data_IF_957610981909
#
_entry.id   IF_957610981909
#
_cell.length_a   1.000
_cell.length_b   1.000
_cell.length_c   1.000
_cell.angle_alpha   90.00
_cell.angle_beta   90.00
_cell.angle_gamma   90.00
#
_symmetry.space_group_name_H-M   'P 1'
#
loop_
_entity.id
_entity.type
_entity.pdbx_description
1 polymer ?
#
# COMPACT_ATOMS: atom_id res chain seq x y z
N UNK A 1 19.16 64.66 35.34
CA UNK A 1 19.01 64.38 36.63
C UNK A 1 17.93 63.27 37.01
N UNK A 2 18.52 62.17 37.50
CA UNK A 2 17.82 61.44 38.26
C UNK A 2 17.16 60.16 37.41
N UNK A 3 16.95 58.97 36.83
CA UNK A 3 17.25 57.81 37.32
C UNK A 3 16.29 57.70 37.98
N UNK A 4 15.88 56.15 37.75
CA UNK A 4 14.41 55.04 38.45
C UNK A 4 14.19 54.33 37.32
N UNK A 5 14.88 53.37 37.52
CA UNK A 5 14.43 51.49 36.48
C UNK A 5 13.21 51.07 37.96
N UNK A 6 12.23 50.31 37.37
CA UNK A 6 11.96 49.41 38.37
C UNK A 6 11.72 48.21 37.70
N UNK A 7 12.02 47.45 38.19
CA UNK A 7 11.81 45.81 38.30
C UNK A 7 10.39 45.00 37.64
N UNK A 8 10.21 44.13 36.94
CA UNK A 8 9.17 43.79 36.45
C UNK A 8 9.49 41.84 37.43
N UNK A 9 8.66 41.54 38.49
CA UNK A 9 8.58 40.77 38.82
C UNK A 9 7.21 39.37 38.26
N UNK A 10 7.58 38.28 38.40
CA UNK A 10 6.46 37.51 37.72
C UNK A 10 5.40 36.72 39.03
N UNK A 11 4.09 36.39 38.55
CA UNK A 11 3.61 35.40 38.95
C UNK A 11 2.09 35.44 38.21
N UNK A 12 1.94 34.39 37.37
CA UNK A 12 1.22 32.91 37.20
C UNK A 12 -0.29 32.99 37.60
N UNK A 13 -1.15 32.59 37.08
CA UNK A 13 -2.60 32.03 38.05
C UNK A 13 -3.16 31.81 36.43
N UNK A 14 -3.55 30.45 36.00
CA UNK A 14 -4.59 29.24 36.03
C UNK A 14 -6.14 30.21 35.55
N UNK A 15 -6.11 28.41 34.52
CA UNK A 15 -7.64 28.37 34.46
C UNK A 15 -8.72 28.98 33.58
N UNK A 16 -8.88 28.00 32.70
CA UNK A 16 -10.85 28.23 32.66
C UNK A 16 -10.89 27.20 31.27
N UNK A 17 -11.34 26.04 31.62
CA UNK A 17 -12.07 25.38 30.96
C UNK A 17 -13.70 25.40 30.93
N UNK A 18 -15.02 25.63 29.80
CA UNK A 18 -15.90 25.26 29.70
C UNK A 18 -16.62 25.30 28.31
N UNK A 19 -16.38 24.21 27.45
CA UNK A 19 -17.91 23.42 27.22
C UNK A 19 -18.94 24.05 26.14
N UNK A 20 -19.45 23.60 25.43
CA UNK A 20 -20.50 23.03 24.61
C UNK A 20 -20.56 23.21 23.10
N UNK A 21 -21.56 22.07 22.36
CA UNK A 21 -22.08 21.36 22.16
C UNK A 21 -22.78 21.20 21.02
N UNK A 22 -22.62 20.24 20.16
CA UNK A 22 -23.40 19.56 18.68
C UNK A 22 -25.64 20.34 18.64
N UNK A 23 -25.29 20.21 17.10
CA UNK A 23 -26.40 20.66 16.48
C UNK A 23 -26.21 19.20 15.27
N UNK A 24 -27.66 18.67 15.17
CA UNK A 24 -28.07 17.56 14.25
C UNK A 24 -29.34 17.63 14.15
N UNK A 25 -30.09 17.28 13.29
CA UNK A 25 -31.36 17.24 12.56
C UNK A 25 -31.46 16.50 11.13
N UNK A 26 -31.47 15.36 10.62
CA UNK A 26 -32.72 14.71 10.13
C UNK A 26 -33.23 15.45 9.03
N UNK A 27 -33.90 14.95 7.40
CA UNK A 27 -34.09 13.49 7.74
C UNK A 27 -34.16 12.24 6.01
N UNK A 28 -34.54 11.38 5.97
CA UNK A 28 -34.84 10.77 4.40
C UNK A 28 -35.25 9.38 4.16
N UNK A 29 -36.10 8.75 4.27
CA UNK A 29 -36.59 7.43 4.09
C UNK A 29 -37.58 7.22 2.76
N UNK A 30 -37.09 5.60 2.18
CA UNK A 30 -38.34 4.96 1.41
C UNK A 30 -37.86 4.37 0.30
N UNK A 31 -38.18 3.27 -0.32
CA UNK A 31 -38.65 1.78 0.00
C UNK A 31 -38.89 1.12 -1.46
N UNK A 32 -38.69 -0.39 -1.26
CA UNK A 32 -39.56 -1.63 -2.32
C UNK A 32 -38.09 -2.33 -2.76
N UNK A 33 -38.04 -3.60 -2.75
CA UNK A 33 -39.06 -4.82 -2.67
C UNK A 33 -39.30 -5.37 -3.78
N UNK A 34 -39.40 -6.73 -3.98
CA UNK A 34 -40.07 -7.91 -4.71
C UNK A 34 -38.85 -8.77 -5.23
N UNK A 35 -38.70 -10.28 -4.65
CA UNK A 35 -39.62 -10.82 -5.07
C UNK A 35 -39.05 -12.08 -5.26
N UNK A 36 -38.91 -13.55 -3.72
CA UNK A 36 -39.64 -14.78 -4.08
C UNK A 36 -39.47 -15.86 -4.88
N UNK A 37 -38.66 -16.92 -4.31
CA UNK A 37 -38.50 -18.32 -4.99
C UNK A 37 -38.25 -19.56 -4.02
N UNK A 38 -38.78 -19.85 -2.88
CA UNK A 38 -38.91 -21.06 -2.42
C UNK A 38 -39.21 -22.15 -2.81
N UNK A 39 -38.54 -23.51 -3.19
CA UNK A 39 -38.96 -24.90 -3.47
C UNK A 39 -38.59 -26.05 -3.00
N UNK A 40 -38.97 -26.42 -1.61
CA UNK A 40 -38.83 -27.75 -1.11
C UNK A 40 -39.29 -28.43 -1.87
N UNK A 41 -38.67 -30.45 -1.84
CA UNK A 41 -38.98 -31.11 -2.53
C UNK A 41 -38.38 -32.47 -1.47
N UNK A 42 -39.42 -33.02 -0.82
CA UNK A 42 -39.89 -34.50 0.18
C UNK A 42 -39.68 -35.37 -0.90
N UNK A 43 -39.26 -36.56 -0.45
CA UNK A 43 -39.19 -37.90 -1.48
C UNK A 43 -39.36 -39.28 -0.34
N UNK A 44 -40.49 -39.59 -0.39
CA UNK A 44 -40.58 -40.66 0.24
C UNK A 44 -39.86 -42.12 -0.33
N UNK A 45 -39.99 -43.09 0.26
CA UNK A 45 -39.13 -44.49 0.46
C UNK A 45 -40.88 -45.57 -1.07
N UNK A 46 -40.11 -46.76 -1.40
CA UNK A 46 -40.69 -47.63 -2.03
C UNK A 46 -39.85 -48.13 -2.48
N UNK A 47 -39.81 -49.47 -1.91
CA UNK A 47 -39.37 -50.84 -2.14
C UNK A 47 -39.62 -52.26 -3.49
N UNK A 48 -39.03 -52.59 -3.53
CA UNK A 48 -39.06 -53.97 -5.41
C UNK A 48 -38.03 -54.59 -4.66
N UNK A 49 -38.18 -56.22 -4.09
CA UNK A 49 -37.48 -57.24 -3.92
C UNK A 49 -37.93 -58.16 -5.16
N UNK A 50 -37.54 -58.69 -6.01
CA UNK A 50 -37.11 -60.23 -6.28
C UNK A 50 -36.04 -60.33 -7.05
N UNK A 51 -34.91 -61.96 -6.75
CA UNK A 51 -35.17 -62.77 -6.42
C UNK A 51 -34.99 -63.87 -7.78
N UNK A 52 -34.18 -64.47 -7.67
CA UNK A 52 -33.82 -65.75 -7.88
C UNK A 52 -32.19 -65.70 -8.69
N UNK A 53 -30.77 -66.26 -8.36
CA UNK A 53 -30.88 -68.22 -7.71
C UNK A 53 -30.15 -68.42 -9.15
N UNK A 54 -29.24 -69.18 -9.15
CA UNK A 54 -28.33 -69.97 -10.11
C UNK A 54 -27.10 -70.31 -9.70
N UNK A 55 -26.76 -71.75 -9.39
CA UNK A 55 -25.55 -71.79 -9.10
C UNK A 55 -24.65 -72.75 -9.77
N UNK A 56 -23.29 -72.68 -10.07
CA UNK A 56 -22.62 -74.17 -10.11
C UNK A 56 -20.96 -73.64 -10.30
N UNK A 57 -19.72 -74.14 -9.35
CA UNK A 57 -18.46 -74.34 -9.05
C UNK A 57 -17.87 -74.74 -10.08
N UNK A 58 -16.32 -74.94 -10.33
CA UNK A 58 -15.29 -74.23 -10.58
C UNK A 58 -14.22 -74.88 -11.73
N UNK A 59 -13.43 -74.25 -11.73
CA UNK A 59 -12.21 -75.02 -12.45
C UNK A 59 -10.83 -73.80 -13.09
N UNK A 60 -9.64 -74.15 -12.29
CA UNK A 60 -8.57 -73.36 -12.51
C UNK A 60 -7.75 -74.51 -13.63
N UNK A 61 -5.96 -74.20 -13.89
CA UNK A 61 -5.48 -72.60 -14.41
C UNK A 61 -4.69 -73.29 -15.12
N UNK A 62 -3.95 -71.79 -15.59
CA UNK A 62 -2.93 -72.37 -16.64
C UNK A 62 -2.05 -70.90 -16.87
N UNK A 63 -0.91 -70.46 -16.99
CA UNK A 63 -0.34 -69.37 -17.13
C UNK A 63 0.87 -69.41 -17.92
N UNK A 64 1.02 -68.45 -18.77
CA UNK A 64 2.89 -68.03 -19.39
C UNK A 64 3.38 -66.82 -19.39
N UNK A 65 4.11 -66.58 -19.07
CA UNK A 65 5.55 -65.18 -19.14
C UNK A 65 4.87 -64.23 -20.37
N UNK A 66 4.63 -63.28 -20.21
CA UNK A 66 5.76 -61.97 -19.82
C UNK A 66 6.13 -61.07 -20.72
N UNK A 67 6.20 -59.75 -20.77
CA UNK A 67 7.11 -58.94 -21.15
C UNK A 67 6.72 -57.44 -20.94
N UNK A 68 7.26 -56.38 -20.08
CA UNK A 68 7.22 -55.10 -19.41
C UNK A 68 7.49 -54.14 -21.02
N UNK A 69 7.14 -53.17 -21.37
CA UNK A 69 6.98 -51.75 -20.36
C UNK A 69 6.07 -50.51 -21.90
N UNK A 70 5.51 -50.12 -20.59
CA UNK A 70 5.30 -48.31 -21.13
C UNK A 70 4.19 -48.17 -22.14
N UNK A 71 3.34 -47.43 -21.96
CA UNK A 71 3.28 -45.72 -20.97
C UNK A 71 1.93 -45.92 -20.98
N UNK A 72 1.27 -45.07 -20.02
CA UNK A 72 0.07 -44.35 -19.45
C UNK A 72 -1.37 -44.58 -19.83
N UNK A 73 -1.71 -45.56 -18.97
CA UNK A 73 -2.95 -46.17 -18.79
C UNK A 73 -3.34 -45.19 -17.74
N UNK A 74 -4.80 -44.58 -17.68
CA UNK A 74 -6.56 -44.47 -17.46
C UNK A 74 -6.27 -45.56 -16.03
N UNK A 75 -5.94 -44.82 -14.88
CA UNK A 75 -7.00 -45.31 -13.78
C UNK A 75 -8.81 -44.67 -13.24
N UNK A 76 -9.37 -45.26 -13.33
CA UNK A 76 -9.32 -46.92 -13.51
C UNK A 76 -10.24 -46.77 -12.23
N UNK A 77 -11.02 -46.74 -12.21
CA UNK A 77 -12.17 -47.24 -10.57
C UNK A 77 -11.78 -48.78 -10.25
N UNK A 78 -11.54 -49.02 -9.39
CA UNK A 78 -10.96 -50.07 -8.75
C UNK A 78 -10.32 -49.76 -7.15
N UNK A 79 -11.28 -50.33 -5.75
CA UNK A 79 -10.98 -50.30 -4.74
C UNK A 79 -11.19 -48.94 -4.22
N UNK A 80 -12.51 -48.67 -4.38
CA UNK A 80 -13.44 -47.33 -3.45
C UNK A 80 -14.50 -48.08 -2.46
N UNK A 81 -14.19 -49.29 -1.86
CA UNK A 81 -14.77 -49.65 -0.81
C UNK A 81 -14.00 -50.24 0.40
N UNK A 82 -13.23 -48.98 1.27
CA UNK A 82 -12.92 -49.24 2.72
C UNK A 82 -12.42 -48.12 3.06
N UNK A 83 -11.67 -46.81 2.59
CA UNK A 83 -11.34 -46.22 3.09
C UNK A 83 -12.41 -45.20 3.65
N UNK A 84 -11.90 -44.97 5.32
CA UNK A 84 -12.46 -44.82 6.10
C UNK A 84 -13.66 -45.46 6.82
N UNK A 85 -13.76 -46.92 6.81
CA UNK A 85 -14.78 -47.32 7.36
C UNK A 85 -14.14 -47.68 8.78
N UNK A 86 -13.26 -48.02 9.13
CA UNK A 86 -12.42 -48.55 10.27
C UNK A 86 -12.48 -46.63 11.24
N UNK A 87 -12.88 -45.31 10.42
CA UNK A 87 -12.46 -44.22 11.06
C UNK A 87 -14.11 -44.36 11.52
N UNK A 88 -14.91 -44.85 10.79
CA UNK A 88 -16.84 -44.49 11.30
C UNK A 88 -17.35 -45.73 12.03
N UNK A 89 -16.19 -46.90 12.37
CA UNK A 89 -16.08 -48.58 13.08
C UNK A 89 -16.60 -47.56 14.30
N UNK A 90 -17.29 -48.47 15.28
CA UNK A 90 -17.72 -48.69 16.60
C UNK A 90 -15.98 -48.78 17.31
N UNK A 91 -15.87 -47.93 18.58
CA UNK A 91 -14.90 -47.78 19.32
C UNK A 91 -14.36 -48.99 19.55
N UNK A 92 -14.94 -50.34 19.97
CA UNK A 92 -15.04 -51.61 20.56
C UNK A 92 -13.73 -52.66 20.00
N UNK A 93 -12.57 -52.82 19.93
CA UNK A 93 -11.76 -53.15 19.31
C UNK A 93 -12.19 -54.88 19.04
N UNK A 94 -11.73 -55.21 17.74
CA UNK A 94 -11.97 -56.61 17.46
C UNK A 94 -10.78 -57.22 17.25
N UNK A 95 -9.77 -56.99 17.20
CA UNK A 95 -8.75 -57.22 17.15
C UNK A 95 -7.45 -57.32 18.45
N UNK A 96 -7.00 -58.40 18.44
CA UNK A 96 -6.41 -58.62 19.92
C UNK A 96 -4.62 -58.10 19.81
N UNK A 97 -4.56 -55.85 20.00
CA UNK A 97 -2.83 -55.88 19.43
C UNK A 97 -3.06 -54.57 20.30
N UNK A 98 -1.69 -54.12 20.85
CA UNK A 98 -1.94 -52.76 21.27
C UNK A 98 -2.23 -51.93 20.87
N UNK A 99 -3.06 -50.66 21.11
CA UNK A 99 -3.17 -49.36 20.80
C UNK A 99 -1.38 -48.71 20.24
N UNK A 100 -1.40 -48.15 18.49
CA UNK A 100 -0.62 -47.15 18.21
C UNK A 100 -0.60 -45.83 19.34
N UNK A 101 0.73 -45.77 19.48
CA UNK A 101 1.26 -44.54 20.47
C UNK A 101 1.21 -43.41 19.78
N UNK A 102 0.46 -42.29 19.55
CA UNK A 102 0.90 -40.93 18.61
C UNK A 102 1.78 -40.41 19.08
N UNK A 103 2.91 -39.75 18.33
CA UNK A 103 3.83 -39.36 18.52
C UNK A 103 4.15 -37.99 17.71
N UNK A 104 3.95 -37.32 16.64
CA UNK A 104 3.11 -36.41 16.11
C UNK A 104 2.45 -36.02 15.33
N UNK A 105 1.62 -34.85 15.13
CA UNK A 105 1.83 -33.86 15.97
C UNK A 105 1.05 -33.92 17.35
N UNK A 106 2.07 -33.81 18.50
CA UNK A 106 2.04 -34.02 19.61
C UNK A 106 0.93 -33.01 20.21
N UNK A 107 -0.27 -33.48 21.02
CA UNK A 107 -1.50 -32.53 21.69
C UNK A 107 -1.20 -31.38 22.05
N UNK A 108 -1.85 -30.59 21.53
CA UNK A 108 -2.19 -28.91 21.49
C UNK A 108 -0.87 -28.05 21.35
N UNK A 109 -0.27 -29.13 20.11
CA UNK A 109 0.56 -28.08 18.65
C UNK A 109 0.19 -27.27 18.12
N UNK A 110 0.93 -26.34 17.74
CA UNK A 110 0.54 -25.56 16.15
C UNK A 110 1.49 -26.45 15.11
N UNK A 111 1.27 -26.90 13.97
CA UNK A 111 1.66 -27.54 12.91
C UNK A 111 2.59 -26.20 12.00
N UNK A 112 3.39 -26.38 11.00
CA UNK A 112 4.22 -25.23 10.61
C UNK A 112 2.96 -24.72 8.84
N UNK A 113 2.52 -25.75 8.86
CA UNK A 113 1.83 -25.98 7.49
C UNK A 113 0.51 -26.76 7.12
N UNK A 114 -0.65 -26.68 6.30
CA UNK A 114 -1.86 -27.13 5.74
C UNK A 114 -1.58 -28.70 5.82
N UNK A 115 -0.57 -29.39 5.45
CA UNK A 115 -0.29 -30.62 4.96
C UNK A 115 0.63 -31.33 6.07
N UNK A 116 -0.18 -31.39 7.72
CA UNK A 116 1.13 -32.19 8.65
C UNK A 116 1.13 -33.46 8.35
N UNK A 117 2.59 -34.16 9.03
CA UNK A 117 2.26 -35.31 8.99
C UNK A 117 2.47 -36.09 10.52
N UNK A 118 1.48 -36.95 10.23
CA UNK A 118 1.07 -37.54 11.64
C UNK A 118 1.97 -39.15 11.42
N UNK A 119 2.46 -39.16 12.98
CA UNK A 119 3.06 -40.11 13.44
C UNK A 119 2.87 -40.83 14.68
N UNK A 120 2.89 -42.35 14.42
CA UNK A 120 2.24 -43.30 15.50
C UNK A 120 3.65 -44.01 15.74
N UNK A 121 4.15 -44.63 17.00
CA UNK A 121 4.71 -45.76 17.20
C UNK A 121 3.39 -46.82 16.89
N UNK A 122 4.51 -48.64 16.27
CA UNK A 122 3.54 -49.72 16.23
C UNK A 122 2.98 -50.55 17.35
N UNK A 123 1.93 -50.82 16.49
CA UNK A 123 1.19 -52.01 17.09
C UNK A 123 1.67 -53.08 17.13
N UNK A 124 1.67 -54.05 18.47
CA UNK A 124 2.04 -55.55 18.76
C UNK A 124 1.01 -56.53 18.97
N UNK A 125 1.03 -57.33 18.59
CA UNK A 125 -0.18 -58.63 18.73
C UNK A 125 0.19 -58.95 20.62
N UNK A 126 -0.83 -59.31 21.03
CA UNK A 126 -1.27 -58.98 22.65
C UNK A 126 -0.85 -60.64 22.89
N UNK A 127 -1.05 -61.50 21.94
CA UNK A 127 -0.94 -63.46 22.44
C UNK A 127 0.20 -63.62 21.56
N UNK A 128 0.21 -62.95 20.12
CA UNK A 128 1.07 -64.02 18.97
C UNK A 128 1.44 -62.64 18.03
N UNK A 129 2.72 -62.88 17.40
CA UNK A 129 2.93 -61.88 16.31
C UNK A 129 2.03 -61.90 15.23
N UNK A 130 2.11 -60.64 14.71
CA UNK A 130 0.86 -60.34 13.90
C UNK A 130 1.25 -59.42 12.87
N UNK A 131 1.95 -60.03 11.87
CA UNK A 131 2.63 -59.39 10.56
C UNK A 131 1.77 -58.96 10.02
N UNK A 132 2.06 -58.22 9.16
CA UNK A 132 1.09 -57.25 7.91
C UNK A 132 -0.03 -56.78 8.80
N UNK A 133 -0.10 -55.64 9.86
CA UNK A 133 -0.79 -54.92 10.47
C UNK A 133 -0.89 -54.06 9.18
N UNK A 134 -2.00 -52.73 8.88
CA UNK A 134 -1.79 -51.55 8.75
C UNK A 134 -2.23 -50.58 9.47
N UNK A 135 -2.07 -49.66 9.63
CA UNK A 135 -2.57 -48.70 10.59
C UNK A 135 -3.35 -47.56 9.89
N UNK A 136 -4.33 -47.52 10.31
CA UNK A 136 -5.40 -46.47 9.74
C UNK A 136 -5.28 -44.95 10.96
N UNK A 137 -5.06 -44.07 9.92
CA UNK A 137 -4.90 -42.61 10.22
C UNK A 137 -6.57 -42.51 10.49
N UNK A 138 -6.76 -41.07 11.15
CA UNK A 138 -8.16 -40.58 10.84
C UNK A 138 -7.95 -39.13 11.69
N UNK A 139 -8.26 -37.81 10.93
CA UNK A 139 -8.15 -36.69 11.15
C UNK A 139 -9.83 -35.96 10.78
N UNK A 140 -10.13 -35.47 11.93
CA UNK A 140 -11.25 -34.79 12.19
C UNK A 140 -10.99 -33.33 12.71
N UNK A 141 -12.02 -32.42 12.14
CA UNK A 141 -11.92 -31.11 12.23
C UNK A 141 -12.35 -30.65 13.56
N UNK A 142 -11.88 -30.28 14.24
CA UNK A 142 -13.20 -29.26 15.90
C UNK A 142 -13.96 -27.98 15.17
N UNK A 143 -14.95 -28.38 15.39
CA UNK A 143 -15.77 -27.06 14.91
C UNK A 143 -15.97 -26.18 15.93
N UNK A 144 -16.60 -25.08 16.00
CA UNK A 144 -16.56 -24.34 17.36
C UNK A 144 -17.77 -23.99 18.05
N UNK A 145 -18.55 -25.50 18.24
CA UNK A 145 -19.76 -25.69 18.73
C UNK A 145 -18.96 -27.29 19.49
N UNK A 146 -17.94 -27.50 19.29
CA UNK A 146 -17.39 -28.84 19.74
C UNK A 146 -17.82 -30.29 18.75
N UNK A 147 -18.22 -30.17 18.01
CA UNK A 147 -18.66 -31.31 17.29
C UNK A 147 -17.20 -31.51 16.12
N UNK A 148 -17.42 -32.81 15.57
CA UNK A 148 -16.19 -32.99 14.86
C UNK A 148 -16.88 -34.06 13.50
N UNK A 149 -15.92 -33.07 12.16
CA UNK A 149 -16.13 -33.36 11.05
C UNK A 149 -14.72 -34.28 11.18
N UNK A 150 -14.97 -35.68 10.16
CA UNK A 150 -13.70 -36.18 9.54
C UNK A 150 -13.97 -35.51 8.27
N UNK A 151 -12.28 -35.45 8.21
CA UNK A 151 -11.28 -34.55 7.34
C UNK A 151 -10.94 -35.83 5.98
N UNK A 152 -10.42 -36.66 6.75
CA UNK A 152 -9.32 -37.53 6.07
C UNK A 152 -9.11 -39.32 7.01
N UNK A 153 -9.33 -39.61 6.24
CA UNK A 153 -9.40 -40.95 6.73
C UNK A 153 -8.28 -42.48 6.03
N UNK A 154 -7.37 -43.08 6.12
CA UNK A 154 -5.94 -43.52 5.17
C UNK A 154 -5.56 -44.27 6.01
N UNK A 155 -5.16 -45.75 5.62
CA UNK A 155 -4.59 -46.64 5.39
C UNK A 155 -3.15 -47.31 5.02
N UNK A 156 -2.29 -46.76 6.17
CA UNK A 156 -0.84 -47.03 5.55
C UNK A 156 -0.18 -48.45 6.30
N UNK A 157 0.44 -49.27 5.37
CA UNK A 157 1.28 -50.53 5.86
C UNK A 157 2.30 -49.81 7.00
N UNK A 158 2.00 -50.63 8.56
CA UNK A 158 2.64 -50.16 9.43
C UNK A 158 4.00 -50.85 9.18
N UNK A 159 5.24 -50.29 9.84
CA UNK A 159 6.93 -50.37 9.58
C UNK A 159 6.85 -50.56 11.06
N UNK A 160 8.26 -51.02 11.03
CA UNK A 160 9.05 -51.33 12.47
C UNK A 160 9.33 -49.93 13.26
N UNK A 161 9.15 -49.54 14.57
CA UNK A 161 9.04 -48.41 15.35
C UNK A 161 8.22 -47.70 14.99
N UNK A 162 8.35 -46.87 14.25
CA UNK A 162 7.67 -45.57 13.94
C UNK A 162 6.88 -45.61 12.57
N UNK A 163 5.69 -45.72 12.16
CA UNK A 163 4.68 -45.33 11.24
C UNK A 163 4.51 -43.86 10.85
N UNK A 164 4.67 -43.09 9.77
CA UNK A 164 4.40 -42.04 9.22
C UNK A 164 2.98 -41.71 8.20
N UNK A 165 2.15 -41.06 8.39
CA UNK A 165 1.66 -40.30 7.01
C UNK A 165 1.35 -39.12 7.09
N UNK A 166 1.62 -38.27 5.39
CA UNK A 166 1.22 -37.10 5.54
C UNK A 166 -0.18 -37.31 5.26
N UNK A 167 -0.72 -35.96 5.59
CA UNK A 167 -2.14 -35.69 5.41
C UNK A 167 -2.39 -35.19 3.68
N UNK A 168 -3.47 -35.69 2.87
CA UNK A 168 -2.94 -35.30 1.80
C UNK A 168 -4.57 -34.02 1.10
N UNK A 169 -4.88 -33.87 2.24
CA UNK A 169 -5.89 -32.47 2.02
C UNK A 169 -5.50 -31.33 2.54
N UNK A 170 -5.09 -30.44 1.88
CA UNK A 170 -4.89 -29.14 2.56
C UNK A 170 -5.73 -28.63 3.59
N UNK A 171 -5.58 -28.61 4.56
CA UNK A 171 -6.25 -28.63 5.96
C UNK A 171 -6.85 -26.84 6.08
N UNK A 172 -7.92 -26.11 6.73
CA UNK A 172 -7.87 -25.07 6.69
C UNK A 172 -6.48 -24.17 7.58
N UNK A 173 -6.72 -23.39 7.39
CA UNK A 173 -5.84 -22.39 8.43
C UNK A 173 -6.58 -21.51 9.92
N UNK A 174 -5.71 -21.53 10.91
CA UNK A 174 -6.24 -20.87 11.81
C UNK A 174 -6.93 -22.23 12.72
N UNK A 175 -7.37 -23.47 12.34
CA UNK A 175 -8.45 -24.04 12.58
C UNK A 175 -7.99 -25.52 13.47
N UNK A 176 -8.56 -26.21 14.29
CA UNK A 176 -7.98 -26.61 15.22
C UNK A 176 -8.33 -28.53 15.04
N UNK A 177 -7.79 -29.86 14.98
CA UNK A 177 -7.88 -30.58 14.33
C UNK A 177 -7.16 -31.54 15.57
N UNK A 178 -8.14 -32.96 15.48
CA UNK A 178 -7.85 -34.09 16.59
C UNK A 178 -7.83 -35.10 15.46
N UNK A 179 -6.84 -36.10 16.02
CA UNK A 179 -6.34 -37.33 14.72
C UNK A 179 -6.15 -38.32 16.17
N UNK A 180 -6.22 -39.40 15.56
CA UNK A 180 -6.07 -40.98 16.50
C UNK A 180 -5.34 -42.05 14.96
N UNK A 181 -5.36 -42.97 15.58
CA UNK A 181 -4.88 -44.20 14.69
C UNK A 181 -5.44 -45.60 15.59
N UNK A 182 -5.00 -46.37 14.38
CA UNK A 182 -5.43 -47.71 15.17
C UNK A 182 -5.21 -48.91 13.77
N UNK A 183 -4.75 -49.94 14.09
CA UNK A 183 -4.41 -51.40 13.39
C UNK A 183 -5.06 -51.61 12.98
N UNK A 184 -5.51 -52.48 12.26
CA UNK A 184 -6.10 -52.72 10.95
C UNK A 184 -5.46 -54.00 10.17
N UNK A 185 -6.73 -55.07 10.05
CA UNK A 185 -6.45 -56.19 9.19
C UNK A 185 -7.31 -57.30 9.08
N UNK A 186 -7.85 -56.90 7.78
CA UNK A 186 -8.95 -58.08 7.08
C UNK A 186 -10.47 -57.76 7.28
N UNK A 187 -10.24 -56.11 7.56
CA UNK A 187 -11.32 -55.67 8.28
C UNK A 187 -12.13 -55.91 9.99
N UNK A 188 -10.75 -56.23 10.51
CA UNK A 188 -10.74 -56.36 11.96
C UNK A 188 -9.94 -54.99 12.57
N UNK A 189 -10.27 -54.44 13.59
CA UNK A 189 -10.06 -53.54 14.33
C UNK A 189 -9.47 -53.50 15.78
N UNK A 190 -7.96 -53.09 16.18
CA UNK A 190 -7.67 -52.49 16.88
C UNK A 190 -7.95 -51.52 17.63
N UNK A 191 -7.56 -51.51 18.56
CA UNK A 191 -7.96 -50.22 20.14
C UNK A 191 -7.55 -49.03 19.34
N UNK A 192 -8.10 -48.05 19.30
CA UNK A 192 -8.08 -46.44 19.06
C UNK A 192 -6.59 -46.03 19.82
N UNK A 193 -5.23 -45.23 19.01
CA UNK A 193 -4.45 -44.45 19.91
C UNK A 193 -5.34 -43.58 20.98
N UNK A 194 -4.15 -43.15 21.72
CA UNK A 194 -4.76 -41.84 22.42
C UNK A 194 -5.17 -40.58 21.71
N UNK A 195 -6.01 -40.19 21.96
CA UNK A 195 -6.45 -38.41 21.28
C UNK A 195 -5.11 -37.75 21.06
N UNK A 196 -5.18 -37.13 19.84
CA UNK A 196 -4.42 -36.17 19.86
C UNK A 196 -4.77 -35.04 19.58
N UNK A 197 -4.27 -33.24 19.38
CA UNK A 197 -4.65 -32.16 18.90
C UNK A 197 -3.89 -31.62 18.05
N UNK A 198 -4.39 -30.58 17.00
CA UNK A 198 -3.07 -29.76 16.60
C UNK A 198 -4.02 -28.53 16.05
N UNK A 199 -3.35 -27.49 15.95
CA UNK A 199 -3.78 -26.41 15.51
C UNK A 199 -3.31 -26.27 14.09
N UNK A 200 -3.45 -25.68 13.05
CA UNK A 200 -3.11 -25.56 11.81
C UNK A 200 -2.49 -23.91 11.82
N UNK A 201 -1.36 -23.22 11.04
CA UNK A 201 -1.25 -21.82 11.10
C UNK A 201 -2.10 -20.59 10.78
N UNK A 202 -1.86 -19.70 11.03
CA UNK A 202 -3.22 -18.59 10.31
C UNK A 202 -2.47 -18.19 9.14
N UNK A 203 -3.89 -17.94 7.89
CA UNK A 203 -3.18 -17.20 6.56
C UNK A 203 -2.02 -16.69 6.52
N UNK A 204 -1.47 -16.85 5.55
CA UNK A 204 -0.18 -15.69 5.45
C UNK A 204 -0.92 -13.89 5.30
N UNK A 205 -0.18 -13.06 5.69
CA UNK A 205 -1.10 -12.27 6.02
C UNK A 205 -0.72 -11.63 4.03
N UNK A 206 -1.87 -10.92 4.11
CA UNK A 206 -2.21 -10.36 2.47
C UNK A 206 -0.93 -9.26 2.35
N UNK A 207 -0.98 -9.32 1.23
CA UNK A 207 0.43 -8.53 -0.14
C UNK A 207 -0.24 -7.05 0.64
N UNK A 208 1.12 -6.64 0.71
CA UNK A 208 0.85 -4.83 0.90
C UNK A 208 -0.19 -4.39 0.18
N UNK A 209 -0.81 -2.91 -0.32
CA UNK A 209 -0.86 -2.30 -0.94
C UNK A 209 0.02 -2.04 -1.86
N UNK A 210 -0.41 -1.76 -2.92
CA UNK A 210 0.49 -0.89 -4.20
C UNK A 210 1.08 0.36 -3.29
N UNK A 211 2.02 0.79 -3.56
CA UNK A 211 1.91 2.57 -3.12
C UNK A 211 1.78 3.15 -4.00
N UNK A 212 1.96 4.57 -3.73
CA UNK A 212 1.19 5.49 -4.71
C UNK A 212 1.63 5.49 -6.31
N UNK A 213 0.89 5.45 -7.24
CA UNK A 213 1.22 5.50 -8.37
C UNK A 213 2.73 6.32 -8.76
N UNK A 214 3.46 5.92 -9.54
CA UNK A 214 4.34 6.81 -10.05
C UNK A 214 4.35 6.74 -11.21
N UNK A 215 4.84 7.21 -12.04
CA UNK A 215 4.83 7.63 -13.89
C UNK A 215 5.65 6.44 -13.92
N UNK A 216 5.54 5.65 -15.26
CA UNK A 216 5.87 4.56 -15.72
C UNK A 216 7.66 5.07 -16.51
N UNK A 217 7.62 6.43 -17.12
CA UNK A 217 8.80 7.42 -17.26
C UNK A 217 9.43 7.69 -16.09
N UNK A 218 10.46 7.12 -15.96
CA UNK A 218 10.94 7.97 -14.44
C UNK A 218 11.62 9.66 -14.60
N UNK A 219 11.53 9.90 -15.99
CA UNK A 219 12.06 11.58 -16.20
C UNK A 219 10.86 12.24 -17.44
N UNK A 220 10.88 13.26 -17.77
CA UNK A 220 10.45 14.22 -18.32
C UNK A 220 11.25 15.43 -18.80
N UNK A 221 10.79 15.91 -19.84
CA UNK A 221 11.36 17.33 -20.45
C UNK A 221 10.25 18.21 -20.08
N UNK A 222 10.23 19.54 -19.60
CA UNK A 222 9.52 20.43 -19.46
C UNK A 222 9.89 21.89 -20.22
N UNK A 223 9.02 22.46 -20.62
CA UNK A 223 8.93 23.76 -21.43
C UNK A 223 8.45 24.91 -20.30
N UNK A 224 9.01 25.93 -19.69
CA UNK A 224 8.24 26.58 -18.84
C UNK A 224 8.15 27.99 -19.83
N UNK A 225 6.88 28.21 -20.37
CA UNK A 225 6.72 29.48 -21.22
C UNK A 225 6.03 30.78 -19.85
N UNK A 226 6.86 31.94 -20.05
CA UNK A 226 6.68 33.19 -19.22
C UNK A 226 5.90 33.81 -20.28
N UNK A 227 4.60 34.30 -20.14
CA UNK A 227 4.04 35.20 -20.68
C UNK A 227 3.33 36.06 -19.70
N UNK A 228 4.11 36.99 -20.28
CA UNK A 228 4.20 38.75 -19.36
C UNK A 228 2.46 39.68 -19.75
N UNK A 229 1.40 39.69 -18.79
CA UNK A 229 0.65 40.62 -18.97
C UNK A 229 1.10 41.89 -18.07
N UNK A 230 1.94 42.15 -17.90
CA UNK A 230 2.06 43.44 -17.28
C UNK A 230 2.37 44.42 -18.08
N UNK A 231 1.12 45.50 -18.28
CA UNK A 231 1.56 46.84 -19.27
C UNK A 231 0.57 47.73 -18.55
N UNK A 232 0.46 49.30 -19.42
CA UNK A 232 -0.08 50.01 -18.92
C UNK A 232 -1.32 50.18 -18.73
N UNK A 233 -2.11 48.81 -19.59
CA UNK A 233 -3.80 48.73 -19.73
C UNK A 233 -3.78 47.89 -18.06
N UNK A 234 -2.91 47.15 -17.60
CA UNK A 234 -3.38 46.19 -16.79
C UNK A 234 -2.76 46.52 -15.45
N UNK A 235 -1.47 47.26 -15.48
CA UNK A 235 -1.01 47.88 -14.12
C UNK A 235 -1.00 49.63 -14.55
N UNK A 236 -1.98 50.18 -14.50
CA UNK A 236 -1.45 52.27 -15.22
C UNK A 236 -0.64 52.32 -14.44
N UNK A 237 -0.87 52.46 -12.82
CA UNK A 237 -0.45 53.58 -12.00
C UNK A 237 0.81 53.17 -12.04
N UNK A 238 1.64 54.31 -12.29
CA UNK A 238 3.26 54.69 -12.24
C UNK A 238 3.51 53.59 -13.00
N UNK A 239 2.93 52.94 -13.99
CA UNK A 239 3.83 52.04 -14.93
C UNK A 239 5.08 52.78 -15.30
N UNK A 240 6.35 52.03 -15.21
CA UNK A 240 7.88 52.74 -16.16
C UNK A 240 7.81 52.14 -17.49
N UNK A 241 8.65 53.27 -18.24
CA UNK A 241 8.85 53.38 -19.25
C UNK A 241 9.90 51.99 -19.48
N UNK A 242 10.73 51.64 -19.07
CA UNK A 242 11.55 50.46 -19.68
C UNK A 242 11.25 49.44 -18.46
N UNK A 243 9.89 49.00 -18.06
CA UNK A 243 9.55 47.84 -17.65
C UNK A 243 10.13 46.64 -18.44
N UNK A 244 10.50 45.57 -17.50
CA UNK A 244 10.90 44.20 -17.73
C UNK A 244 11.23 43.40 -16.87
N UNK A 245 11.49 42.08 -17.15
CA UNK A 245 11.77 41.24 -16.03
C UNK A 245 13.21 40.60 -16.22
N UNK A 246 13.67 40.51 -15.03
CA UNK A 246 15.18 39.84 -15.13
C UNK A 246 14.98 38.26 -15.45
N UNK A 247 16.80 37.76 -15.92
CA UNK A 247 16.48 36.74 -16.49
C UNK A 247 16.24 35.24 -15.51
N UNK A 248 15.06 34.14 -15.97
CA UNK A 248 14.87 33.72 -15.22
C UNK A 248 15.58 32.60 -14.19
N UNK A 249 15.41 32.21 -13.18
CA UNK A 249 15.91 31.40 -12.61
C UNK A 249 15.52 29.88 -11.89
N UNK A 250 15.76 28.71 -11.89
CA UNK A 250 14.92 27.81 -11.71
C UNK A 250 15.80 26.67 -11.26
N UNK A 251 15.14 25.82 -10.42
CA UNK A 251 15.56 24.40 -10.13
C UNK A 251 14.09 23.47 -10.01
N UNK A 252 14.46 21.99 -10.20
CA UNK A 252 13.98 20.87 -10.09
C UNK A 252 14.29 20.20 -8.90
N UNK A 253 13.21 19.43 -7.87
CA UNK A 253 13.99 19.69 -6.40
C UNK A 253 12.64 18.95 -5.49
N UNK A 254 12.83 18.08 -4.44
CA UNK A 254 12.34 17.35 -3.46
C UNK A 254 11.17 18.27 -3.09
N UNK A 255 10.07 17.77 -2.63
CA UNK A 255 9.13 18.66 -1.91
C UNK A 255 9.75 19.13 -0.49
N UNK A 256 10.29 18.84 -0.32
CA UNK A 256 10.70 19.15 1.10
C UNK A 256 11.70 20.18 0.68
N UNK A 257 12.45 20.81 -0.32
CA UNK A 257 13.09 21.60 -0.42
C UNK A 257 12.76 23.31 -0.99
N UNK A 258 12.68 24.28 -0.24
CA UNK A 258 12.13 25.33 -0.52
C UNK A 258 13.28 26.82 -0.38
N UNK A 259 13.26 27.12 -1.92
CA UNK A 259 14.37 28.74 -1.95
C UNK A 259 13.71 29.64 -1.48
N UNK A 260 12.61 30.02 -1.38
CA UNK A 260 11.27 31.18 -1.33
C UNK A 260 10.06 30.86 -0.87
N UNK A 261 9.73 31.52 0.34
CA UNK A 261 8.05 31.50 0.48
C UNK A 261 7.52 32.21 0.97
N UNK A 262 6.44 32.83 0.39
CA UNK A 262 5.51 33.80 1.55
C UNK A 262 5.24 32.99 3.12
N UNK A 263 5.84 34.04 3.99
CA UNK A 263 5.93 34.07 5.51
C UNK A 263 7.52 34.07 5.88
N UNK A 264 8.70 33.76 4.82
CA UNK A 264 9.64 33.10 5.02
C UNK A 264 10.79 34.35 5.20
N UNK A 265 11.76 34.40 5.55
CA UNK A 265 12.59 35.78 5.32
C UNK A 265 13.49 35.04 3.68
N UNK A 266 13.64 35.91 2.76
CA UNK A 266 14.50 36.31 1.32
C UNK A 266 15.85 35.68 2.18
N UNK A 267 16.46 34.80 1.50
CA UNK A 267 17.93 34.44 1.02
C UNK A 267 18.42 35.16 0.65
N UNK A 268 19.91 35.63 0.96
CA UNK A 268 20.72 36.62 0.18
C UNK A 268 20.53 36.09 -1.83
N UNK A 269 20.67 35.03 -1.65
CA UNK A 269 20.01 34.40 -3.05
C UNK A 269 18.84 35.43 -3.59
N UNK A 270 17.32 35.52 -2.96
CA UNK A 270 16.09 35.62 -3.59
C UNK A 270 16.38 37.48 -3.20
N UNK A 271 17.09 38.15 -2.32
CA UNK A 271 17.26 39.76 -2.24
C UNK A 271 18.13 39.88 -3.29
N UNK A 272 18.73 39.39 -4.05
CA UNK A 272 20.08 39.84 -5.15
C UNK A 272 19.14 39.72 -5.88
N UNK A 273 18.49 38.53 -6.27
CA UNK A 273 17.70 38.02 -7.42
C UNK A 273 16.61 39.28 -7.85
N UNK A 274 16.00 40.01 -6.26
CA UNK A 274 14.44 40.43 -6.17
C UNK A 274 15.03 42.11 -6.08
N UNK A 275 16.37 42.52 -5.92
CA UNK A 275 16.64 44.11 -6.17
C UNK A 275 17.75 43.99 -7.42
N UNK A 276 18.38 43.33 -8.07
CA UNK A 276 19.49 43.55 -9.14
C UNK A 276 18.93 42.81 -10.24
N UNK A 277 18.15 41.99 -10.35
CA UNK A 277 17.85 40.75 -11.28
C UNK A 277 18.96 39.59 -11.04
N UNK A 278 20.63 39.81 -10.04
CA UNK A 278 21.06 39.04 -10.67
C UNK A 278 20.50 37.28 -10.15
N UNK A 279 20.93 36.46 -10.88
CA UNK A 279 21.62 34.98 -10.72
C UNK A 279 22.10 33.97 -9.43
N UNK A 280 22.96 35.47 -8.83
CA UNK A 280 23.66 34.88 -8.04
C UNK A 280 23.76 36.17 -6.65
N UNK A 281 23.29 35.08 -6.06
CA UNK A 281 24.08 33.56 -5.49
C UNK A 281 23.31 32.78 -5.15
N UNK A 282 21.97 33.12 -5.83
CA UNK A 282 20.89 32.02 -6.11
C UNK A 282 21.01 30.93 -6.39
N UNK A 283 21.72 31.16 -7.70
CA UNK A 283 22.58 30.09 -8.52
C UNK A 283 23.39 28.85 -7.38
N UNK A 284 24.43 29.77 -7.04
CA UNK A 284 24.98 28.80 -5.71
C UNK A 284 24.51 28.14 -4.73
N UNK A 285 23.46 28.76 -4.08
CA UNK A 285 22.28 28.02 -3.09
C UNK A 285 21.80 27.04 -4.10
N UNK A 286 21.12 27.03 -5.17
CA UNK A 286 20.57 26.01 -5.36
C UNK A 286 21.98 24.62 -5.80
N UNK A 287 22.86 25.23 -6.17
CA UNK A 287 23.98 24.26 -6.45
C UNK A 287 24.42 23.56 -5.11
N UNK A 288 24.08 24.43 -4.30
CA UNK A 288 24.38 23.54 -3.28
C UNK A 288 23.06 22.61 -2.31
N UNK A 289 22.04 22.59 -3.15
CA UNK A 289 21.00 22.28 -3.01
C UNK A 289 21.05 20.77 -3.81
N UNK A 290 21.80 21.14 -5.07
CA UNK A 290 21.95 19.69 -5.88
C UNK A 290 22.98 18.84 -5.24
N UNK A 291 23.70 19.31 -4.86
CA UNK A 291 24.98 18.42 -3.92
C UNK A 291 24.60 17.83 -2.60
N UNK A 292 23.76 18.42 -1.97
CA UNK A 292 23.14 17.99 -0.84
C UNK A 292 22.02 17.06 -1.05
N UNK A 293 22.00 16.96 -2.28
CA UNK A 293 20.49 15.20 -3.36
C UNK A 293 19.12 16.23 -2.79
N UNK A 294 18.90 17.40 -2.21
CA UNK A 294 17.40 17.72 -2.40
C UNK A 294 17.46 18.39 -3.59
N UNK A 295 17.96 18.72 -4.57
CA UNK A 295 17.78 19.26 -5.67
C UNK A 295 18.26 18.23 -6.94
N UNK A 296 18.20 18.57 -8.22
CA UNK A 296 18.66 18.01 -9.21
C UNK A 296 19.03 18.32 -10.40
N UNK A 297 18.40 19.45 -10.76
CA UNK A 297 18.33 20.70 -12.24
C UNK A 297 18.06 21.66 -11.58
N UNK A 298 19.57 22.83 -11.55
CA UNK A 298 19.62 24.10 -12.00
C UNK A 298 19.40 24.52 -13.52
N UNK A 299 18.10 25.59 -13.94
CA UNK A 299 17.88 26.10 -15.15
C UNK A 299 18.03 27.36 -15.46
N UNK A 300 18.25 28.23 -16.29
CA UNK A 300 17.98 29.45 -16.74
C UNK A 300 17.57 30.21 -17.84
N UNK A 301 16.57 31.17 -18.03
CA UNK A 301 16.44 31.70 -19.22
C UNK A 301 16.66 33.21 -18.95
N UNK A 302 16.30 33.45 -20.13
CA UNK A 302 16.53 35.02 -20.30
C UNK A 302 15.21 36.03 -19.34
N UNK A 303 16.04 37.27 -19.52
CA UNK A 303 15.23 38.34 -19.18
C UNK A 303 13.86 38.24 -20.36
N UNK A 304 13.13 39.17 -20.17
CA UNK A 304 11.74 39.10 -20.18
C UNK A 304 11.73 41.04 -20.94
N UNK A 305 11.92 41.63 -21.64
CA UNK A 305 11.83 43.04 -22.22
C UNK A 305 11.87 43.35 -23.82
N UNK A 306 10.43 44.07 -23.87
CA UNK A 306 10.10 44.82 -23.45
C UNK A 306 8.40 43.60 -23.05
N UNK A 307 8.02 44.29 -21.81
CA UNK A 307 6.57 44.01 -21.54
C UNK A 307 5.50 44.19 -21.96
N UNK A 308 4.27 43.92 -22.05
CA UNK A 308 3.75 42.58 -22.22
C UNK A 308 5.04 41.93 -23.29
N UNK A 309 5.35 40.43 -22.80
CA UNK A 309 6.03 39.38 -23.90
C UNK A 309 5.58 38.15 -23.67
N UNK A 310 6.84 37.17 -24.33
CA UNK A 310 6.90 35.72 -24.09
C UNK A 310 8.67 35.61 -24.08
N UNK A 311 8.76 34.77 -22.81
CA UNK A 311 10.09 34.04 -22.65
C UNK A 311 10.01 32.48 -22.29
N UNK A 312 10.55 31.63 -22.71
CA UNK A 312 10.44 30.19 -22.42
C UNK A 312 12.36 29.87 -21.76
N UNK A 313 12.12 28.23 -21.13
CA UNK A 313 13.27 27.80 -20.87
C UNK A 313 12.70 26.23 -20.55
N UNK A 314 13.41 25.79 -21.36
CA UNK A 314 13.66 23.58 -20.73
C UNK A 314 14.25 23.45 -19.63
N UNK A 315 13.40 22.85 -19.53
CA UNK A 315 14.35 22.08 -18.05
C UNK A 315 13.87 20.64 -17.93
N UNK A 316 14.71 19.39 -17.58
CA UNK A 316 14.61 18.09 -17.40
C UNK A 316 14.23 17.51 -15.69
N UNK A 317 13.20 16.81 -15.58
CA UNK A 317 12.65 16.90 -14.16
C UNK A 317 12.65 15.31 -14.10
N UNK A 318 12.79 14.37 -13.00
CA UNK A 318 12.56 12.93 -12.17
C UNK A 318 11.66 12.89 -11.85
N UNK A 319 11.14 11.68 -11.60
CA UNK A 319 10.34 11.26 -10.32
C UNK A 319 10.87 11.51 -9.19
N UNK A 320 12.27 11.47 -9.00
CA UNK A 320 13.01 11.31 -7.86
C UNK A 320 12.54 13.13 -7.34
N UNK A 321 12.65 14.26 -8.02
CA UNK A 321 12.65 15.54 -7.94
C UNK A 321 11.47 16.06 -8.55
N UNK A 322 10.18 15.73 -8.43
CA UNK A 322 9.25 16.04 -9.05
C UNK A 322 8.30 17.75 -8.69
N UNK A 323 9.45 18.47 -8.23
CA UNK A 323 8.84 19.96 -8.11
C UNK A 323 9.46 20.56 -8.42
N UNK A 324 9.34 21.87 -8.96
CA UNK A 324 9.83 23.04 -9.73
C UNK A 324 9.18 24.50 -8.83
N UNK A 325 11.03 25.42 -8.49
CA UNK A 325 10.86 26.75 -8.49
C UNK A 325 11.51 27.46 -9.73
N UNK A 326 10.41 28.48 -9.89
CA UNK A 326 11.07 29.43 -10.80
C UNK A 326 10.77 30.86 -10.60
N UNK A 327 11.74 31.81 -10.40
CA UNK A 327 11.47 32.89 -10.30
C UNK A 327 12.30 33.84 -10.77
N UNK A 328 11.94 35.58 -11.02
CA UNK A 328 12.34 36.34 -12.08
C UNK A 328 11.74 37.66 -11.37
N UNK A 329 12.63 38.72 -11.57
CA UNK A 329 12.59 40.42 -10.80
C UNK A 329 11.11 40.72 -11.58
N UNK A 330 10.33 41.38 -10.95
CA UNK A 330 9.56 42.71 -11.79
C UNK A 330 10.69 44.05 -11.44
N UNK A 331 11.14 44.88 -12.72
CA UNK A 331 12.03 45.58 -13.05
C UNK A 331 11.54 46.76 -13.64
N UNK A 332 11.65 48.09 -13.44
CA UNK A 332 12.70 48.21 -12.16
C UNK A 332 11.30 47.99 -11.17
N UNK A 333 11.77 47.83 -9.84
CA UNK A 333 11.27 47.61 -8.37
C UNK A 333 12.17 47.98 -7.76
N UNK A 334 12.05 48.08 -6.21
CA UNK A 334 12.89 48.00 -5.05
C UNK A 334 13.29 46.50 -4.60
N UNK A 335 12.26 45.74 -4.65
CA UNK A 335 13.01 44.06 -4.09
C UNK A 335 11.51 43.28 -4.44
N UNK A 336 10.83 43.59 -5.98
CA UNK A 336 9.99 43.05 -5.95
C UNK A 336 9.67 41.77 -7.18
N UNK A 337 9.17 40.25 -7.30
CA UNK A 337 9.30 39.93 -7.79
C UNK A 337 7.99 38.42 -8.24
N UNK A 338 7.99 37.56 -9.26
CA UNK A 338 6.91 37.18 -9.55
C UNK A 338 7.41 35.42 -9.68
N UNK A 339 6.89 34.38 -9.31
CA UNK A 339 7.68 32.76 -9.45
C UNK A 339 6.80 31.90 -8.84
N UNK A 340 6.96 30.68 -8.99
CA UNK A 340 6.37 29.72 -8.58
C UNK A 340 7.28 29.17 -7.30
N UNK A 341 6.86 28.36 -6.21
CA UNK A 341 7.88 27.81 -5.13
C UNK A 341 7.21 25.92 -5.09
N UNK A 342 7.70 25.35 -5.50
CA UNK A 342 7.58 23.80 -5.15
C UNK A 342 6.52 23.50 -5.62
N UNK A 343 6.07 23.50 -7.16
CA UNK A 343 4.79 23.55 -7.96
C UNK A 343 5.22 21.85 -8.40
N UNK A 344 4.22 20.83 -7.99
CA UNK A 344 4.36 19.95 -8.60
C UNK A 344 4.37 19.68 -9.82
N UNK A 345 4.74 18.49 -10.69
CA UNK A 345 4.95 18.45 -11.67
C UNK A 345 4.08 16.82 -12.08
N UNK A 346 3.79 16.15 -11.22
CA UNK A 346 3.48 14.53 -10.99
C UNK A 346 2.03 15.28 -10.22
N UNK A 347 1.01 14.46 -10.75
CA UNK A 347 0.04 14.74 -10.34
C UNK A 347 -1.11 12.90 -10.39
N UNK A 348 -1.42 12.62 -10.03
CA UNK A 348 -2.16 11.43 -10.21
C UNK A 348 -1.24 10.01 -10.30
N UNK A 349 -0.25 10.39 -9.97
CA UNK A 349 1.07 9.24 -10.77
C UNK A 349 1.48 9.25 -12.38
N UNK A 350 1.16 10.53 -12.86
CA UNK A 350 1.38 10.60 -14.07
C UNK A 350 2.14 12.08 -13.82
N UNK A 351 2.60 12.05 -15.25
CA UNK A 351 3.81 13.92 -15.38
C UNK A 351 2.61 14.58 -16.13
N UNK A 352 2.11 15.90 -15.37
CA UNK A 352 1.55 16.03 -16.18
C UNK A 352 1.36 17.50 -17.40
N UNK A 353 0.74 16.95 -18.38
CA UNK A 353 0.92 17.49 -20.00
C UNK A 353 1.28 19.08 -19.81
N UNK A 354 0.27 19.29 -19.25
CA UNK A 354 -0.08 20.83 -18.57
C UNK A 354 -0.23 21.34 -17.59
N UNK A 355 0.71 22.29 -17.06
CA UNK A 355 0.51 23.59 -15.55
C UNK A 355 0.33 25.15 -16.05
N UNK A 356 -0.76 25.55 -15.67
CA UNK A 356 -1.09 26.86 -16.32
C UNK A 356 -1.07 27.54 -14.64
N UNK A 357 -0.32 28.59 -14.24
CA UNK A 357 0.01 29.15 -12.93
C UNK A 357 0.01 30.74 -13.33
N UNK A 358 -1.01 31.58 -12.76
CA UNK A 358 -1.03 32.84 -12.76
C UNK A 358 -0.11 33.35 -11.92
N UNK A 359 0.51 34.91 -12.29
CA UNK A 359 1.36 34.44 -11.26
C UNK A 359 1.41 36.61 -10.48
N UNK A 360 1.42 36.71 -9.37
CA UNK A 360 1.64 37.86 -8.40
C UNK A 360 2.57 38.23 -8.29
N UNK A 361 2.90 39.87 -7.95
CA UNK A 361 3.61 40.25 -7.45
C UNK A 361 4.09 40.06 -5.73
N UNK A 362 5.24 39.56 -5.51
CA UNK A 362 6.12 39.42 -4.15
C UNK A 362 6.73 40.44 -4.07
N UNK A 363 6.56 40.95 -2.38
CA UNK A 363 7.67 42.03 -2.12
C UNK A 363 8.40 40.92 -1.40
N UNK A 364 10.07 41.03 -0.94
CA UNK A 364 10.93 40.24 -1.04
C UNK A 364 11.33 40.67 1.05
N UNK A 365 10.92 41.72 0.82
CA UNK A 365 11.09 41.92 2.48
C UNK A 365 12.52 42.75 3.38
N UNK A 366 13.03 43.33 1.82
CA UNK A 366 14.69 43.54 1.55
C UNK A 366 15.04 45.13 1.63
N UNK A 367 13.79 45.40 1.07
CA UNK A 367 13.93 47.13 0.30
C UNK A 367 12.34 48.13 0.87
N UNK A 368 13.05 48.92 1.32
CA UNK A 368 11.58 49.65 1.79
C UNK A 368 10.73 50.57 0.86
N UNK A 369 11.73 50.77 -0.48
CA UNK A 369 10.75 51.31 -1.49
C UNK A 369 9.53 51.10 -2.25
N UNK A 370 8.64 52.64 -2.30
CA UNK A 370 7.04 52.22 -2.09
C UNK A 370 6.39 52.15 -4.04
N UNK A 371 7.25 52.60 -4.55
CA UNK A 371 7.07 52.76 -6.42
C UNK A 371 8.30 51.62 -6.98
N UNK A 372 7.81 51.45 -7.89
CA UNK A 372 8.58 51.28 -9.46
C UNK A 372 9.86 51.73 -9.38
N UNK A 373 9.48 52.95 -9.31
CA UNK A 373 11.65 53.92 -9.33
C UNK A 373 12.10 54.30 -8.24
N UNK A 374 11.27 54.04 -6.81
CA UNK A 374 11.99 53.93 -5.68
C UNK A 374 13.79 54.32 -5.73
N UNK A 375 14.30 55.04 -5.27
CA UNK A 375 15.69 54.70 -4.91
C UNK A 375 15.89 53.37 -3.56
N UNK A 376 17.32 53.25 -3.68
CA UNK A 376 17.64 51.88 -2.75
C UNK A 376 17.15 52.30 -1.18
N UNK A 377 16.12 51.55 -0.43
CA UNK A 377 16.20 51.98 0.74
C UNK A 377 15.82 50.63 1.46
N UNK A 378 17.06 49.81 1.90
CA UNK A 378 17.75 48.55 2.55
C UNK A 378 16.75 48.55 3.90
N UNK A 379 16.09 47.26 3.77
CA UNK A 379 14.95 46.86 5.09
C UNK A 379 15.90 46.13 6.19
N UNK A 380 15.83 47.40 6.84
CA UNK A 380 16.80 47.24 8.52
C UNK A 380 15.91 47.15 10.05
N UNK A 381 15.52 46.01 10.24
CA UNK A 381 15.53 44.70 9.53
C UNK A 381 14.66 44.40 9.19
N UNK A 382 15.09 43.11 7.53
CA UNK A 382 14.45 42.67 7.08
C UNK A 382 12.90 41.47 7.12
N UNK A 383 12.39 42.02 6.44
CA UNK A 383 11.10 41.63 6.99
C UNK A 383 10.31 40.29 5.76
N UNK A 384 9.44 38.99 6.50
CA UNK A 384 9.55 38.42 5.62
C UNK A 384 8.61 38.51 4.34
N UNK A 385 9.00 37.69 3.45
CA UNK A 385 8.47 37.71 1.99
C UNK A 385 6.80 37.59 2.06
N UNK A 386 6.20 38.84 1.28
CA UNK A 386 5.19 39.10 1.33
C UNK A 386 4.55 39.47 0.02
N UNK A 387 2.63 38.77 -0.41
CA UNK A 387 2.50 39.25 -1.45
C UNK A 387 2.50 41.04 -1.43
N UNK A 388 1.96 41.34 -2.95
CA UNK A 388 2.03 43.07 -2.60
C UNK A 388 1.32 42.94 -3.10
N UNK A 389 0.53 43.71 -2.33
CA UNK A 389 -1.19 44.10 -2.34
C UNK A 389 -1.91 45.24 -2.35
N UNK A 390 -0.82 46.21 -2.07
CA UNK A 390 -0.78 47.71 -2.14
C UNK A 390 -0.59 48.43 -3.65
N UNK A 391 -0.84 50.27 -3.47
CA UNK A 391 -0.24 50.37 -5.44
C UNK A 391 1.13 50.56 -4.84
N UNK A 392 1.80 50.24 -6.24
CA UNK A 392 1.55 50.75 -7.98
C UNK A 392 0.48 49.61 -8.16
N UNK A 393 0.63 48.46 -7.39
CA UNK A 393 0.33 47.25 -8.53
C UNK A 393 -1.40 46.98 -8.37
N UNK A 394 -1.98 47.17 -7.32
CA UNK A 394 -3.48 47.40 -7.16
C UNK A 394 -4.27 48.43 -7.97
N UNK A 395 -4.87 47.97 -8.12
CA UNK A 395 -6.24 48.93 -8.82
C UNK A 395 -7.45 48.91 -8.61
N UNK A 396 -8.27 49.76 -7.99
CA UNK A 396 -8.73 49.49 -7.18
C UNK A 396 -9.27 48.87 -6.24
N UNK A 397 -8.39 48.08 -5.57
CA UNK A 397 -7.94 47.27 -4.26
C UNK A 397 -7.85 46.08 -5.04
N UNK A 398 -7.70 45.48 -6.05
CA UNK A 398 -7.42 44.37 -7.12
C UNK A 398 -5.98 44.65 -7.57
N UNK A 399 -5.70 43.81 -7.44
CA UNK A 399 -4.57 43.02 -8.05
C UNK A 399 -4.46 42.01 -9.13
N UNK A 400 -4.16 42.23 -10.93
CA UNK A 400 -4.08 41.45 -11.50
C UNK A 400 -3.21 41.00 -11.89
N UNK A 401 -3.25 39.59 -12.37
CA UNK A 401 -2.20 38.54 -12.88
C UNK A 401 -0.99 39.62 -13.56
N UNK A 402 0.52 39.75 -12.86
CA UNK A 402 1.68 40.03 -14.23
C UNK A 402 1.65 39.44 -15.31
N UNK A 403 1.16 38.06 -14.72
CA UNK A 403 1.49 37.06 -16.27
C UNK A 403 1.20 35.80 -15.65
N UNK A 404 2.01 34.61 -16.42
CA UNK A 404 1.41 33.15 -16.49
C UNK A 404 2.74 32.32 -17.09
N UNK A 405 3.35 31.57 -15.46
CA UNK A 405 3.88 30.93 -16.47
C UNK A 405 3.14 29.41 -16.97
N UNK A 406 3.21 28.24 -17.79
CA UNK A 406 2.86 27.77 -18.37
C UNK A 406 3.81 26.29 -18.90
N UNK A 407 4.16 25.75 -17.84
CA UNK A 407 4.83 24.68 -17.98
C UNK A 407 4.61 23.16 -18.53
N UNK A 408 4.42 23.43 -20.32
CA UNK A 408 4.58 21.94 -21.09
C UNK A 408 5.20 20.78 -21.14
N UNK A 409 4.82 19.65 -20.93
CA UNK A 409 5.53 18.74 -21.13
C UNK A 409 5.80 18.23 -22.82
N UNK A 410 7.27 18.60 -23.11
CA UNK A 410 7.66 18.09 -24.51
C UNK A 410 7.94 16.41 -25.04
N UNK A 411 7.92 15.48 -24.15
CA UNK A 411 7.93 14.13 -24.66
C UNK A 411 7.14 13.14 -23.92
#
# INVERSE_FOLDING_TARGET
MMVGAMCRSRRNRRRHIMTSAALAIRSGLRRRAHDAGVRLVAVFLGLGLTGACGSATPTAPTGVSGDRLLTSDIRGLGASAALGAFATAPDSPTLKVTSPTPQSPATGTTVSGVHPTLSVAMSVGEYVQAPGLQLGFAVWRMEDDGSLTLVEAEMVPQTDGTTTYAVGWALAHAAEYRWRARAVINGAFGPWSNVATFRTPAPPPPPPPPGPPVPSDPQARYRAVFESDWSPATHPQDYPDNAHYSPLIGATHLATTTFWQGGMLASTGIERMAEEGSQSPLDAEMAAAIASGVAEFLFRGGGLAPTPGVEAVEFDVTTAFPYVTLVSMIAPSPDWFVGVNGLPLIANGQWRDEVIVPLFPWDAGTDNGATYDSADADAAPATPVSPLLGPPVAVNGTVAPFGRFIFRRLN
#
